data_IF_324499964501
#
_entry.id   IF_324499964501
#
_cell.length_a   1.000
_cell.length_b   1.000
_cell.length_c   1.000
_cell.angle_alpha   90.00
_cell.angle_beta   90.00
_cell.angle_gamma   90.00
#
_symmetry.space_group_name_H-M   'P 1'
#
loop_
_entity.id
_entity.type
_entity.pdbx_description
1 polymer ?
#
# COMPACT_ATOMS: atom_id res chain seq x y z
N UNK A 1 -1.59 6.75 -11.00
CA UNK A 1 -1.86 6.19 -11.91
C UNK A 1 -2.43 6.89 -13.46
N UNK A 2 -1.46 6.64 -14.69
CA UNK A 2 -1.46 7.81 -15.57
C UNK A 2 -2.54 7.44 -16.44
N UNK A 3 -2.74 6.49 -16.63
CA UNK A 3 -3.27 6.21 -18.27
C UNK A 3 -4.99 5.73 -17.52
N UNK A 4 -5.36 6.12 -16.32
CA UNK A 4 -6.42 5.37 -15.57
C UNK A 4 -7.34 4.16 -16.63
N UNK A 5 -6.41 3.36 -16.63
CA UNK A 5 -7.41 1.92 -17.55
C UNK A 5 -6.73 0.74 -16.48
N UNK A 6 -7.93 0.07 -16.49
CA UNK A 6 -7.76 -1.46 -15.99
C UNK A 6 -7.68 -2.77 -17.19
N UNK A 7 -8.03 -3.73 -16.74
CA UNK A 7 -7.96 -4.84 -17.88
C UNK A 7 -9.01 -5.08 -17.45
N UNK A 8 -10.49 -4.68 -17.79
CA UNK A 8 -11.36 -5.61 -18.08
C UNK A 8 -12.29 -5.15 -19.68
N UNK A 9 -11.09 -4.65 -20.83
CA UNK A 9 -12.02 -4.33 -21.80
C UNK A 9 -11.50 -2.82 -22.80
N UNK A 10 -10.90 -2.25 -21.82
CA UNK A 10 -10.25 -0.53 -22.32
C UNK A 10 -9.13 -1.00 -23.43
N UNK A 11 -9.59 -0.35 -24.14
CA UNK A 11 -8.81 -0.26 -25.72
C UNK A 11 -7.58 0.70 -25.86
N UNK A 12 -6.51 0.99 -26.18
CA UNK A 12 -5.70 1.69 -26.45
C UNK A 12 -5.31 2.04 -28.17
N UNK A 13 -5.24 3.13 -28.69
CA UNK A 13 -4.53 3.37 -29.79
C UNK A 13 -2.73 3.64 -30.01
N UNK A 14 -2.50 2.98 -30.85
CA UNK A 14 -1.31 3.25 -31.26
C UNK A 14 -0.35 3.87 -32.32
N UNK A 15 -0.17 4.79 -32.02
CA UNK A 15 0.69 5.55 -33.53
C UNK A 15 2.13 5.70 -33.33
N UNK A 16 2.73 5.44 -35.36
CA UNK A 16 3.90 5.34 -35.10
C UNK A 16 4.35 6.99 -35.55
N UNK A 17 5.58 7.28 -34.90
CA UNK A 17 5.80 8.55 -35.37
C UNK A 17 6.95 8.19 -36.87
N UNK A 18 6.95 8.48 -37.56
CA UNK A 18 7.58 8.83 -39.34
C UNK A 18 8.62 9.17 -39.14
N UNK A 19 8.63 10.84 -38.89
CA UNK A 19 9.87 11.49 -39.28
C UNK A 19 11.12 11.13 -38.05
N UNK A 20 12.18 11.54 -38.37
CA UNK A 20 13.02 11.55 -37.77
C UNK A 20 12.93 12.42 -36.47
N UNK A 21 12.43 13.82 -36.17
CA UNK A 21 12.46 14.66 -35.33
C UNK A 21 11.13 14.20 -34.41
N UNK A 22 9.88 13.76 -35.00
CA UNK A 22 9.20 12.95 -33.98
C UNK A 22 9.53 11.88 -33.11
N UNK A 23 10.26 11.02 -33.76
CA UNK A 23 11.16 10.17 -33.25
C UNK A 23 11.88 10.14 -31.92
N UNK A 24 12.76 11.42 -31.95
CA UNK A 24 13.72 11.96 -31.11
C UNK A 24 13.02 12.88 -29.97
N UNK A 25 11.81 13.41 -30.62
CA UNK A 25 10.79 14.15 -29.31
C UNK A 25 9.94 12.81 -28.58
N UNK A 26 9.49 11.95 -29.38
CA UNK A 26 8.95 10.92 -28.45
C UNK A 26 9.81 9.97 -27.14
N UNK A 27 11.47 9.86 -27.88
CA UNK A 27 12.23 9.36 -27.30
C UNK A 27 12.72 9.60 -25.85
N UNK A 28 12.87 11.25 -26.25
CA UNK A 28 13.69 12.54 -25.16
C UNK A 28 12.29 12.45 -24.37
N UNK A 29 11.16 13.23 -25.22
CA UNK A 29 10.04 13.71 -23.61
C UNK A 29 9.10 13.12 -23.32
N UNK A 30 8.47 12.30 -24.17
CA UNK A 30 7.22 11.39 -24.29
C UNK A 30 7.69 10.12 -23.67
N UNK A 31 8.70 9.43 -23.33
CA UNK A 31 9.07 8.01 -23.20
C UNK A 31 8.65 8.09 -21.44
N UNK A 32 8.15 7.16 -20.71
CA UNK A 32 7.67 6.49 -19.84
C UNK A 32 8.22 6.90 -18.47
N UNK A 33 9.99 6.53 -19.02
CA UNK A 33 10.80 6.49 -18.11
C UNK A 33 11.23 8.13 -17.76
N UNK A 34 10.43 9.06 -17.80
CA UNK A 34 10.33 10.60 -17.94
C UNK A 34 9.27 11.35 -17.32
N UNK A 35 8.30 10.46 -17.06
CA UNK A 35 6.95 10.63 -16.94
C UNK A 35 6.50 9.86 -15.17
N UNK A 36 7.38 10.29 -14.31
CA UNK A 36 7.37 9.65 -13.15
C UNK A 36 6.23 10.39 -11.98
N UNK A 37 6.51 11.53 -12.44
CA UNK A 37 5.99 12.70 -11.31
C UNK A 37 4.53 12.99 -12.05
N UNK A 38 3.78 13.75 -11.25
CA UNK A 38 2.52 14.63 -11.76
C UNK A 38 3.00 15.94 -12.14
N UNK A 39 2.54 16.28 -13.67
CA UNK A 39 2.29 18.06 -13.29
C UNK A 39 1.94 18.91 -12.58
N UNK A 40 1.21 18.41 -12.03
CA UNK A 40 0.08 19.30 -11.13
C UNK A 40 0.65 19.38 -9.84
N UNK A 41 1.01 18.11 -9.20
CA UNK A 41 1.07 18.32 -7.68
C UNK A 41 3.14 17.80 -7.49
N UNK A 42 3.41 17.42 -8.69
CA UNK A 42 5.01 17.21 -7.75
C UNK A 42 5.20 15.57 -7.52
N UNK A 43 3.87 15.16 -6.64
CA UNK A 43 3.96 13.59 -6.63
C UNK A 43 3.83 12.46 -7.36
N UNK A 44 4.89 11.07 -6.89
CA UNK A 44 5.04 9.88 -8.24
C UNK A 44 3.58 9.44 -8.27
N UNK A 45 3.15 9.43 -10.06
CA UNK A 45 2.21 9.01 -10.50
C UNK A 45 2.24 7.71 -10.56
N UNK A 46 3.45 7.12 -10.77
CA UNK A 46 3.61 5.42 -10.92
C UNK A 46 4.15 4.55 -9.63
N UNK A 47 3.35 4.88 -8.52
CA UNK A 47 3.53 4.38 -7.60
C UNK A 47 2.94 3.13 -7.29
N UNK A 48 3.16 1.73 -6.61
CA UNK A 48 2.71 0.76 -6.58
C UNK A 48 0.95 0.80 -6.36
N UNK A 49 0.15 -0.29 -6.94
CA UNK A 49 -1.20 -0.31 -6.23
C UNK A 49 -1.66 -1.69 -6.16
N UNK A 50 -3.06 -1.99 -5.36
CA UNK A 50 -3.14 -3.20 -5.00
C UNK A 50 -2.59 -4.14 -4.54
N UNK A 51 -2.09 -4.96 -5.41
CA UNK A 51 -1.46 -6.33 -4.74
C UNK A 51 0.18 -6.39 -4.58
N UNK A 52 0.79 -5.47 -5.41
CA UNK A 52 1.94 -4.81 -5.33
C UNK A 52 2.07 -4.40 -3.51
N UNK A 53 1.13 -3.18 -3.15
CA UNK A 53 1.18 -2.88 -1.54
C UNK A 53 0.45 -3.56 -0.99
N UNK A 54 0.08 -4.88 -1.12
CA UNK A 54 -0.20 -6.10 -0.34
C UNK A 54 0.90 -6.73 -0.24
N UNK A 55 1.64 -7.23 -0.86
CA UNK A 55 2.47 -8.08 -0.87
C UNK A 55 3.83 -7.28 0.33
N UNK A 56 4.16 -6.37 -0.57
CA UNK A 56 4.68 -5.07 0.37
C UNK A 56 4.42 -4.65 1.55
N UNK A 57 3.16 -5.00 2.15
CA UNK A 57 2.76 -4.77 3.53
C UNK A 57 3.22 -6.09 4.14
N UNK A 58 2.71 -7.70 3.49
CA UNK A 58 2.92 -8.26 4.05
C UNK A 58 4.61 -8.75 5.05
N UNK A 59 5.10 -8.22 3.85
CA UNK A 59 6.75 -8.93 3.68
C UNK A 59 7.46 -7.88 4.85
N UNK A 60 6.39 -6.42 5.11
CA UNK A 60 7.02 -5.76 6.67
C UNK A 60 6.26 -6.15 7.50
N UNK A 61 5.53 -6.99 7.55
CA UNK A 61 4.80 -7.08 9.10
C UNK A 61 5.65 -7.89 9.44
N UNK A 62 5.69 -7.27 11.48
CA UNK A 62 6.14 -8.09 12.49
C UNK A 62 4.84 -8.96 13.32
N UNK A 63 5.43 -10.12 13.56
CA UNK A 63 4.65 -10.40 14.65
C UNK A 63 5.16 -10.55 16.17
N UNK A 64 3.50 -10.18 16.20
CA UNK A 64 3.22 -9.98 18.31
C UNK A 64 3.56 -11.39 19.06
N UNK A 65 4.26 -12.22 18.20
CA UNK A 65 4.98 -13.48 19.40
C UNK A 65 6.27 -12.92 20.22
N UNK A 66 6.13 -13.26 21.49
CA UNK A 66 7.27 -13.46 22.08
C UNK A 66 7.99 -14.35 22.29
N UNK A 67 9.18 -14.70 20.67
CA UNK A 67 9.81 -15.12 20.58
C UNK A 67 10.99 -15.04 20.92
N UNK A 68 12.43 -15.72 21.33
CA UNK A 68 13.87 -14.71 21.89
C UNK A 68 14.59 -14.45 20.62
N UNK A 69 14.83 -13.36 20.32
CA UNK A 69 14.95 -12.76 19.25
C UNK A 69 16.61 -13.41 19.55
N UNK A 70 16.15 -13.39 17.80
CA UNK A 70 18.11 -14.22 17.41
C UNK A 70 18.75 -12.66 17.27
N UNK A 71 20.11 -13.00 17.27
CA UNK A 71 20.88 -11.72 17.00
C UNK A 71 22.03 -11.90 15.80
N UNK A 72 22.38 -10.62 14.82
CA UNK A 72 22.67 -11.66 13.43
C UNK A 72 23.76 -10.00 13.49
N UNK A 73 24.50 -10.39 13.02
CA UNK A 73 25.77 -9.73 12.83
C UNK A 73 25.82 -8.97 11.30
N UNK A 74 25.30 -9.24 10.34
CA UNK A 74 24.74 -8.88 9.31
C UNK A 74 23.48 -9.32 8.36
N UNK A 75 23.47 -8.07 7.52
CA UNK A 75 21.75 -8.36 6.98
C UNK A 75 21.99 -10.00 5.83
N UNK A 76 23.00 -10.01 5.27
CA UNK A 76 23.41 -11.17 4.78
C UNK A 76 23.17 -12.76 5.42
N UNK A 77 23.47 -12.69 6.85
CA UNK A 77 23.28 -13.91 7.82
C UNK A 77 21.97 -14.06 7.72
N UNK A 78 20.92 -12.71 8.01
CA UNK A 78 19.52 -12.98 8.29
C UNK A 78 19.10 -13.49 6.86
N UNK A 79 19.74 -13.36 5.76
CA UNK A 79 19.00 -13.63 4.52
C UNK A 79 19.38 -15.45 4.57
N UNK A 80 20.63 -15.36 4.43
CA UNK A 80 20.78 -17.28 4.91
C UNK A 80 20.13 -17.35 5.88
N UNK A 81 19.87 -17.16 7.10
CA UNK A 81 18.92 -17.62 7.96
C UNK A 81 17.33 -18.50 6.98
N UNK A 82 17.20 -17.26 6.83
CA UNK A 82 15.48 -17.21 5.78
C UNK A 82 15.74 -18.52 4.65
N UNK A 83 17.01 -18.35 3.66
CA UNK A 83 17.22 -19.83 3.31
C UNK A 83 17.46 -20.78 3.33
N UNK A 84 17.53 -20.96 5.16
CA UNK A 84 17.87 -22.15 5.40
C UNK A 84 16.64 -22.74 6.24
N UNK A 85 15.18 -21.99 6.17
CA UNK A 85 14.01 -22.52 6.81
C UNK A 85 14.28 -22.38 8.48
N UNK A 86 15.49 -21.38 8.62
CA UNK A 86 15.98 -21.71 10.33
C UNK A 86 14.70 -20.27 10.84
N UNK A 87 14.48 -19.55 10.00
CA UNK A 87 13.18 -17.97 10.49
C UNK A 87 12.10 -18.14 10.02
N UNK A 88 11.55 -17.70 10.07
CA UNK A 88 10.23 -17.25 9.68
C UNK A 88 10.31 -15.69 9.61
N UNK A 89 9.49 -14.77 8.50
CA UNK A 89 9.60 -13.57 7.38
C UNK A 89 9.00 -12.60 8.42
N UNK A 90 8.31 -12.73 9.62
CA UNK A 90 7.46 -11.89 10.36
C UNK A 90 8.08 -11.68 11.89
N UNK A 91 9.24 -12.46 11.91
CA UNK A 91 9.67 -12.78 13.21
C UNK A 91 10.57 -11.52 13.70
N UNK A 92 10.64 -11.09 15.05
CA UNK A 92 11.39 -10.61 15.45
C UNK A 92 12.68 -10.59 15.89
N UNK A 93 13.77 -9.82 15.29
CA UNK A 93 15.24 -10.12 15.12
C UNK A 93 16.35 -8.72 15.76
N UNK A 94 17.87 -9.05 15.85
CA UNK A 94 18.28 -8.07 16.20
C UNK A 94 19.42 -7.69 14.87
N UNK A 95 20.03 -7.14 14.35
CA UNK A 95 20.92 -6.98 13.17
C UNK A 95 21.76 -5.66 14.07
N UNK A 96 23.00 -6.08 13.54
CA UNK A 96 23.83 -4.95 13.49
C UNK A 96 23.98 -3.70 11.94
N UNK A 97 23.53 -2.95 12.05
CA UNK A 97 23.67 -1.88 10.88
C UNK A 97 24.43 -0.71 10.99
N UNK A 98 25.39 -0.92 10.15
CA UNK A 98 26.36 0.58 10.29
C UNK A 98 26.74 0.84 12.30
N UNK A 99 26.87 -0.13 12.85
CA UNK A 99 27.67 0.17 14.21
C UNK A 99 26.22 0.21 15.39
N UNK A 100 25.31 0.49 14.64
CA UNK A 100 23.95 0.39 16.08
C UNK A 100 23.12 -0.66 15.96
N UNK A 101 22.33 -1.24 16.57
CA UNK A 101 21.75 -2.54 16.73
C UNK A 101 20.38 -2.09 17.07
N UNK A 102 19.59 -2.69 15.59
CA UNK A 102 18.21 -2.39 15.17
C UNK A 102 17.54 -3.14 15.58
N UNK A 103 16.58 -3.87 16.37
CA UNK A 103 15.50 -4.49 15.94
C UNK A 103 14.32 -4.71 14.97
N UNK A 104 14.27 -5.69 14.16
CA UNK A 104 13.47 -5.22 12.76
C UNK A 104 13.47 -7.08 12.49
N UNK A 105 12.66 -6.99 11.20
CA UNK A 105 12.16 -8.30 11.08
C UNK A 105 12.85 -8.85 9.66
N UNK A 106 13.37 -10.37 9.18
CA UNK A 106 13.76 -10.96 7.95
C UNK A 106 12.95 -10.17 6.38
N UNK A 107 11.81 -10.27 6.63
CA UNK A 107 10.99 -9.47 5.53
C UNK A 107 11.44 -7.98 5.34
N UNK A 108 11.51 -7.24 6.36
CA UNK A 108 12.13 -5.87 6.36
C UNK A 108 13.69 -5.65 6.01
N UNK A 109 14.17 -6.41 6.08
CA UNK A 109 15.92 -6.71 5.40
C UNK A 109 15.64 -6.75 4.26
N UNK A 110 14.55 -7.99 3.60
CA UNK A 110 14.89 -8.12 1.87
C UNK A 110 14.26 -7.02 1.64
N UNK A 111 13.42 -6.53 2.15
CA UNK A 111 13.19 -4.99 1.28
C UNK A 111 13.75 -4.41 1.00
N UNK A 112 14.71 -4.06 1.76
CA UNK A 112 15.53 -2.95 1.89
C UNK A 112 16.57 -3.43 1.30
N UNK A 113 17.10 -4.71 0.83
CA UNK A 113 18.08 -5.18 -0.46
C UNK A 113 17.33 -4.64 -1.65
N UNK A 114 16.24 -4.07 -1.86
CA UNK A 114 15.62 -3.51 -3.12
C UNK A 114 16.19 -1.83 -3.49
N UNK A 115 16.25 -1.73 -1.93
CA UNK A 115 16.24 0.22 -2.16
C UNK A 115 17.65 0.49 -2.91
N UNK A 116 17.92 1.96 -2.79
CA UNK A 116 18.73 2.05 -4.11
C UNK A 116 20.12 2.23 -2.41
N UNK A 117 21.30 2.07 -2.79
CA UNK A 117 22.82 2.00 -1.85
C UNK A 117 22.69 3.88 -1.19
N UNK A 118 23.12 4.24 -0.36
CA UNK A 118 23.13 4.77 0.62
C UNK A 118 21.71 5.75 1.56
N UNK A 119 20.55 4.35 0.68
CA UNK A 119 19.17 4.72 1.25
C UNK A 119 19.28 4.55 2.71
N UNK A 120 18.72 5.40 3.63
CA UNK A 120 18.21 5.09 5.39
C UNK A 120 17.29 3.59 5.18
N UNK A 121 17.99 2.58 6.38
CA UNK A 121 17.10 1.84 6.16
C UNK A 121 15.68 1.96 6.84
N UNK A 122 14.73 1.31 6.16
CA UNK A 122 13.19 1.45 6.38
C UNK A 122 12.64 0.70 7.06
N UNK A 123 12.68 0.86 8.54
CA UNK A 123 12.45 -0.23 9.72
C UNK A 123 10.57 0.31 9.88
N UNK A 124 9.90 0.27 9.10
CA UNK A 124 8.61 0.48 9.71
C UNK A 124 7.52 -0.17 8.39
N UNK A 125 6.05 -0.46 8.85
CA UNK A 125 5.57 -0.89 7.82
C UNK A 125 5.16 -0.76 6.48
N UNK A 126 5.08 -1.35 5.26
CA UNK A 126 5.21 -0.27 4.26
C UNK A 126 3.79 -0.14 3.60
N UNK A 127 3.12 0.75 3.82
CA UNK A 127 1.81 0.75 2.83
C UNK A 127 1.70 1.91 1.89
N UNK A 128 0.92 1.93 0.79
CA UNK A 128 0.62 2.68 -0.28
C UNK A 128 1.43 3.93 -0.36
N UNK A 129 1.23 4.85 1.24
CA UNK A 129 1.93 6.56 1.23
C UNK A 129 3.20 5.72 1.70
N UNK A 130 3.73 4.89 2.44
CA UNK A 130 5.28 5.00 2.70
C UNK A 130 5.91 4.40 1.21
N UNK A 131 5.25 3.78 0.54
CA UNK A 131 5.42 3.72 -0.95
C UNK A 131 6.33 4.43 -1.62
N UNK A 132 5.02 5.75 -1.70
CA UNK A 132 4.61 6.87 -2.23
C UNK A 132 6.16 7.50 -2.06
N UNK A 133 6.08 8.00 -0.92
CA UNK A 133 7.52 8.50 0.25
C UNK A 133 8.80 7.96 -0.14
N UNK A 134 8.94 7.01 -0.40
CA UNK A 134 9.92 6.29 -0.56
C UNK A 134 10.77 6.35 -1.77
N UNK A 135 9.75 6.58 -3.56
CA UNK A 135 9.77 6.23 -4.63
C UNK A 135 10.25 8.17 -4.60
N UNK A 136 9.30 9.05 -3.85
CA UNK A 136 9.46 10.20 -3.78
C UNK A 136 10.74 10.98 -3.46
N UNK A 137 11.41 10.11 -2.47
CA UNK A 137 12.86 10.52 -2.12
C UNK A 137 14.03 9.81 -2.73
N UNK A 138 13.55 8.37 -3.38
CA UNK A 138 14.31 7.83 -4.03
C UNK A 138 14.79 8.97 -5.81
N UNK A 139 13.68 9.37 -6.17
CA UNK A 139 13.51 10.53 -7.14
C UNK A 139 14.23 11.77 -6.99
N UNK A 140 14.28 12.19 -5.59
CA UNK A 140 14.94 13.58 -5.28
C UNK A 140 16.37 13.22 -5.21
N UNK A 141 17.14 12.14 -4.99
CA UNK A 141 18.33 12.33 -4.38
C UNK A 141 19.56 11.69 -5.56
N UNK A 142 18.71 10.57 -6.22
CA UNK A 142 19.17 9.51 -7.03
C UNK A 142 18.67 9.73 -8.84
N UNK A 143 17.66 10.46 -8.90
CA UNK A 143 17.31 11.23 -10.15
C UNK A 143 16.15 9.58 -10.40
N UNK A 144 15.87 9.89 -11.67
CA UNK A 144 14.94 9.06 -12.56
C UNK A 144 15.58 7.50 -12.87
N UNK A 145 16.41 7.55 -13.80
CA UNK A 145 17.38 6.26 -13.39
C UNK A 145 17.04 5.52 -12.21
N UNK A 146 17.61 5.79 -11.36
CA UNK A 146 17.78 4.90 -10.25
C UNK A 146 15.78 4.79 -9.17
N UNK A 147 15.34 5.50 -9.43
CA UNK A 147 13.92 5.79 -9.34
C UNK A 147 13.32 4.10 -10.05
N UNK A 148 13.20 4.16 -11.49
CA UNK A 148 12.46 3.37 -12.56
C UNK A 148 12.96 1.91 -12.00
N UNK A 149 14.57 1.94 -12.17
CA UNK A 149 15.05 0.30 -11.68
C UNK A 149 14.85 -0.09 -10.14
N UNK A 150 14.37 0.91 -9.06
CA UNK A 150 14.06 0.63 -7.86
C UNK A 150 12.61 0.24 -7.97
N UNK A 151 12.03 0.76 -8.27
CA UNK A 151 9.90 0.87 -9.17
C UNK A 151 10.02 -0.84 -9.23
N UNK A 152 10.81 -0.77 -10.45
CA UNK A 152 10.62 -2.12 -11.07
C UNK A 152 10.86 -3.42 -10.26
N UNK A 153 12.24 -3.25 -9.35
CA UNK A 153 12.73 -4.09 -7.91
C UNK A 153 11.36 -4.24 -7.10
N UNK A 154 11.15 -3.14 -6.86
CA UNK A 154 9.80 -3.19 -5.83
C UNK A 154 8.36 -4.11 -5.66
N UNK A 155 7.95 -3.62 -7.49
CA UNK A 155 6.92 -4.31 -8.52
C UNK A 155 7.07 -5.88 -8.08
N UNK A 156 8.40 -6.26 -8.23
CA UNK A 156 8.88 -7.88 -8.71
C UNK A 156 8.58 -8.20 -7.43
N UNK A 157 9.13 -7.86 -6.53
CA UNK A 157 9.02 -8.71 -4.74
C UNK A 157 7.95 -8.41 -4.38
N UNK A 158 7.31 -7.08 -4.70
CA UNK A 158 5.72 -7.13 -4.42
C UNK A 158 4.84 -7.99 -5.01
N UNK A 159 4.64 -8.38 -5.76
CA UNK A 159 4.08 -9.73 -6.74
C UNK A 159 4.51 -10.74 -6.09
N UNK A 160 5.86 -11.22 -6.20
CA UNK A 160 6.44 -12.33 -5.93
C UNK A 160 5.71 -13.03 -4.35
N UNK A 161 5.98 -11.66 -3.41
CA UNK A 161 5.10 -12.13 -1.97
C UNK A 161 3.74 -11.90 -1.65
N UNK A 162 3.22 -10.62 -2.74
CA UNK A 162 1.30 -11.09 -3.07
C UNK A 162 1.04 -12.62 -3.13
N UNK A 163 1.93 -13.20 -4.52
CA UNK A 163 1.92 -14.49 -4.46
C UNK A 163 2.10 -15.66 -3.29
N UNK A 164 3.34 -15.28 -2.59
CA UNK A 164 3.55 -16.53 -1.21
C UNK A 164 2.65 -16.18 -0.61
N UNK A 165 1.82 -15.17 0.16
CA UNK A 165 0.96 -14.87 1.26
C UNK A 165 -0.09 -15.75 1.33
N UNK A 166 -0.56 -16.41 -0.21
CA UNK A 166 -1.45 -16.88 -0.32
C UNK A 166 -2.95 -15.99 0.28
N UNK A 167 -3.19 -14.86 -0.05
CA UNK A 167 -4.10 -14.24 0.95
C UNK A 167 -5.43 -14.01 0.05
N UNK A 168 -6.41 -14.72 1.13
CA UNK A 168 -7.44 -14.99 0.42
C UNK A 168 -8.53 -14.78 1.20
N UNK A 169 -9.76 -14.26 0.75
CA UNK A 169 -10.75 -13.61 1.11
C UNK A 169 -12.43 -14.44 1.36
N UNK A 170 -12.81 -14.51 2.60
CA UNK A 170 -13.60 -15.17 2.60
C UNK A 170 -15.26 -15.03 3.16
N UNK A 171 -16.22 -15.62 3.23
CA UNK A 171 -17.45 -15.21 4.60
C UNK A 171 -17.44 -15.32 5.50
N UNK A 172 -15.83 -16.10 6.08
CA UNK A 172 -15.31 -16.42 7.53
C UNK A 172 -14.97 -15.10 7.75
N UNK A 173 -13.92 -14.74 6.74
CA UNK A 173 -13.21 -13.58 7.85
C UNK A 173 -13.76 -11.94 8.12
N UNK A 174 -15.07 -12.10 7.67
CA UNK A 174 -16.47 -10.79 8.14
C UNK A 174 -16.60 -11.23 9.80
N UNK A 175 -15.91 -9.91 9.94
CA UNK A 175 -16.19 -9.74 11.73
C UNK A 175 -17.94 -10.06 11.99
N UNK A 176 -18.30 -10.46 12.87
CA UNK A 176 -19.71 -10.53 13.61
C UNK A 176 -19.69 -9.45 14.56
N UNK A 177 -20.24 -8.51 14.36
CA UNK A 177 -20.72 -7.33 15.06
C UNK A 177 -21.66 -7.79 15.78
N UNK A 178 -22.07 -8.10 16.89
CA UNK A 178 -23.04 -8.40 18.08
C UNK A 178 -23.91 -7.23 18.36
N UNK A 179 -23.45 -6.53 18.30
CA UNK A 179 -24.39 -5.07 18.72
C UNK A 179 -25.06 -4.61 17.69
N UNK A 180 -24.88 -4.98 16.18
CA UNK A 180 -25.41 -4.64 15.17
C UNK A 180 -27.48 -4.60 15.50
N UNK A 181 -27.46 -5.37 15.90
CA UNK A 181 -28.98 -6.14 15.93
C UNK A 181 -29.97 -4.62 17.05
N UNK A 182 -28.92 -4.61 18.14
CA UNK A 182 -29.43 -3.31 18.96
C UNK A 182 -29.37 -2.13 18.56
N UNK A 183 -28.41 -1.49 18.10
CA UNK A 183 -28.29 -0.62 17.31
C UNK A 183 -29.58 -0.53 16.52
N UNK A 184 -29.35 -1.35 15.65
CA UNK A 184 -30.51 -0.97 14.34
C UNK A 184 -32.10 -0.70 15.28
N UNK A 185 -31.97 -1.49 16.50
CA UNK A 185 -33.70 -1.64 17.26
C UNK A 185 -33.94 -0.02 17.64
N UNK A 186 -33.05 0.23 18.11
CA UNK A 186 -32.54 1.44 19.36
C UNK A 186 -33.17 2.44 18.12
N UNK A 187 -32.12 2.46 17.15
CA UNK A 187 -32.64 3.87 15.30
C UNK A 187 -33.50 3.16 15.18
N UNK A 188 -34.50 1.91 14.65
CA UNK A 188 -35.86 2.05 14.42
C UNK A 188 -37.04 2.39 15.55
N UNK A 189 -36.83 2.41 16.92
CA UNK A 189 -37.37 2.91 18.02
C UNK A 189 -37.62 4.42 17.94
N UNK A 190 -36.54 5.04 17.86
CA UNK A 190 -36.55 6.33 17.47
C UNK A 190 -37.35 7.51 16.70
N UNK A 191 -36.53 6.20 15.08
CA UNK A 191 -37.00 6.95 14.24
C UNK A 191 -39.26 6.93 13.98
N UNK A 192 -39.67 5.39 14.90
CA UNK A 192 -40.82 5.37 15.05
C UNK A 192 -41.56 6.59 16.47
N UNK A 193 -40.57 7.03 16.86
CA UNK A 193 -40.78 8.10 18.17
C UNK A 193 -40.98 9.12 17.26
N UNK A 194 -40.16 9.74 16.33
CA UNK A 194 -40.19 11.26 15.40
C UNK A 194 -41.62 10.64 14.36
N UNK A 195 -41.86 10.05 13.99
CA UNK A 195 -42.91 9.36 12.85
C UNK A 195 -44.42 9.70 14.06
N UNK A 196 -44.49 9.34 14.94
CA UNK A 196 -45.47 9.88 15.95
C UNK A 196 -45.18 10.99 16.30
N UNK A 197 -44.38 11.98 16.50
CA UNK A 197 -44.59 13.64 16.50
C UNK A 197 -45.46 14.10 15.54
N UNK A 198 -44.59 13.69 13.97
CA UNK A 198 -45.18 14.07 12.60
C UNK A 198 -46.65 14.36 12.95
N UNK A 199 -47.30 12.71 12.90
CA UNK A 199 -48.60 12.21 12.81
C UNK A 199 -49.13 13.37 14.20
N UNK A 200 -48.87 13.25 14.92
CA UNK A 200 -49.62 14.22 16.11
C UNK A 200 -49.03 15.96 15.60
N UNK A 201 -48.51 16.17 14.42
CA UNK A 201 -48.78 17.65 14.23
C UNK A 201 -47.63 18.19 14.83
N UNK A 202 -46.69 17.81 16.13
CA UNK A 202 -45.48 18.45 16.45
C UNK A 202 -44.32 18.77 15.56
N UNK A 203 -44.13 18.29 14.97
CA UNK A 203 -43.17 18.22 13.91
C UNK A 203 -43.62 18.51 12.64
N UNK A 204 -43.31 19.35 11.61
CA UNK A 204 -42.89 19.28 10.11
C UNK A 204 -42.50 17.94 9.60
N UNK A 205 -43.48 17.56 8.04
CA UNK A 205 -42.90 16.63 7.58
C UNK A 205 -40.93 16.92 6.94
N UNK A 206 -40.89 18.17 7.06
CA UNK A 206 -39.28 18.39 6.73
C UNK A 206 -38.84 18.83 7.57
N UNK A 207 -38.49 19.19 8.74
CA UNK A 207 -38.01 18.50 9.91
C UNK A 207 -37.81 17.01 10.47
N UNK A 208 -38.87 16.46 10.22
CA UNK A 208 -39.15 14.35 10.08
C UNK A 208 -37.92 13.98 9.47
N UNK A 209 -38.05 14.77 8.01
CA UNK A 209 -36.93 14.16 7.17
C UNK A 209 -35.42 14.45 7.18
N UNK A 210 -35.04 15.82 8.11
CA UNK A 210 -33.83 16.36 8.49
C UNK A 210 -33.39 15.34 9.66
N UNK A 211 -33.75 15.44 10.60
CA UNK A 211 -34.05 14.88 11.97
C UNK A 211 -33.33 13.31 12.17
N UNK A 212 -34.25 12.43 10.87
CA UNK A 212 -34.29 10.79 10.40
C UNK A 212 -32.82 11.25 9.59
N UNK A 213 -32.75 11.88 8.91
CA UNK A 213 -31.14 11.85 7.73
C UNK A 213 -30.04 12.32 9.35
N UNK A 214 -29.97 13.21 9.54
CA UNK A 214 -29.01 13.56 10.39
C UNK A 214 -28.14 13.15 11.52
N UNK A 215 -29.40 11.68 12.30
CA UNK A 215 -28.92 10.84 12.91
C UNK A 215 -28.15 9.64 12.16
N UNK A 216 -27.65 9.60 10.80
CA UNK A 216 -27.14 8.82 10.65
C UNK A 216 -25.68 8.70 10.52
#
# INVERSE_FOLDING_TARGET
>A
TAFNADFDGDQMAIHIPLSYEAQLEAKTLLLSTNNILSPSNGEPIVSPTQDITVGCYYLTLESETKSDRKIFSSPQEVLLAYDLDKMHLHQPIKVLLDGEWIETTPGRVIFNEVLPEGMEFKNQLVDKGVLSTIIASTWERWGNIVAVETLDKIKKLGFDYATLCGLTFSMADLPNIKEKRNLLQDTEDEVKGLNLLAEEGSISEEERYIDVIEQR
#
